data_IF_926487712214
#
_entry.id   IF_926487712214
#
_cell.length_a   1.000
_cell.length_b   1.000
_cell.length_c   1.000
_cell.angle_alpha   90.00
_cell.angle_beta   90.00
_cell.angle_gamma   90.00
#
_symmetry.space_group_name_H-M   'P 1'
#
loop_
_entity.id
_entity.type
_entity.pdbx_description
1 polymer ?
#
# COMPACT_ATOMS: atom_id res chain seq x y z
N UNK A 1 -11.66 -6.88 11.05
CA UNK A 1 -10.47 -6.07 11.30
C UNK A 1 -9.65 -5.54 9.99
N UNK A 2 -9.37 -4.58 10.71
CA UNK A 2 -8.85 -3.78 9.18
C UNK A 2 -7.23 -3.59 9.31
N UNK A 3 -6.25 -3.85 8.57
CA UNK A 3 -5.12 -3.54 7.99
C UNK A 3 -4.75 -2.34 7.18
N UNK A 4 -3.80 -1.56 7.37
CA UNK A 4 -3.11 -0.56 6.60
C UNK A 4 -1.62 -1.07 5.92
N UNK A 5 -1.75 -0.27 4.32
CA UNK A 5 -0.01 -1.03 3.89
C UNK A 5 0.03 0.72 3.33
N UNK A 6 1.66 0.78 3.70
CA UNK A 6 2.03 2.26 3.27
C UNK A 6 3.65 1.58 2.61
N UNK A 7 4.01 2.10 1.80
CA UNK A 7 5.10 1.96 1.49
C UNK A 7 6.02 3.41 1.46
N UNK A 8 7.03 3.46 2.53
CA UNK A 8 8.13 4.30 3.15
C UNK A 8 9.47 4.12 2.52
N UNK A 9 10.18 5.33 2.40
CA UNK A 9 11.42 5.24 1.97
C UNK A 9 11.07 5.75 0.05
N UNK A 10 12.08 5.09 -0.78
CA UNK A 10 11.64 5.11 -1.72
C UNK A 10 11.31 4.15 -2.95
N UNK A 11 11.19 4.41 -4.11
CA UNK A 11 10.26 2.93 -5.41
C UNK A 11 11.70 2.17 -4.93
N UNK A 12 10.97 1.13 -5.38
CA UNK A 12 12.32 0.06 -5.70
C UNK A 12 10.92 -1.05 -6.34
N UNK A 13 11.79 -1.82 -7.41
CA UNK A 13 11.25 -2.68 -8.02
C UNK A 13 10.77 -3.91 -7.33
N UNK A 14 9.12 -4.62 -7.29
CA UNK A 14 8.80 -6.04 -6.48
C UNK A 14 7.63 -5.49 -5.23
N UNK A 15 7.88 -3.97 -4.77
CA UNK A 15 7.00 -3.33 -4.01
C UNK A 15 5.49 -3.72 -4.10
N UNK A 16 4.78 -3.69 -5.21
CA UNK A 16 3.36 -4.33 -6.03
C UNK A 16 3.10 -5.69 -6.05
N UNK A 17 4.67 -6.39 -6.19
CA UNK A 17 4.23 -8.07 -5.81
C UNK A 17 3.97 -7.83 -4.25
N UNK A 18 4.11 -7.29 -3.22
CA UNK A 18 4.35 -7.59 -1.69
C UNK A 18 2.98 -7.33 -1.40
N UNK A 19 2.57 -5.99 -1.56
CA UNK A 19 1.58 -5.51 -1.36
C UNK A 19 0.12 -6.42 -2.08
N UNK A 20 0.32 -6.73 -3.30
CA UNK A 20 -0.50 -8.10 -3.93
C UNK A 20 -0.94 -9.17 -2.72
N UNK A 21 0.42 -9.55 -2.67
CA UNK A 21 0.60 -10.99 -1.39
C UNK A 21 -0.14 -10.75 -0.55
N UNK A 22 -0.06 -8.87 0.39
CA UNK A 22 -0.69 -8.89 1.76
C UNK A 22 -2.32 -8.83 1.53
N UNK A 23 -2.71 -8.35 0.20
CA UNK A 23 -4.24 -8.15 0.12
C UNK A 23 -4.68 -9.47 -0.01
N UNK A 24 -3.95 -10.45 -1.05
CA UNK A 24 -4.70 -11.92 -1.26
C UNK A 24 -4.42 -12.64 0.30
N UNK A 25 -3.53 -12.80 0.76
CA UNK A 25 -3.62 -13.40 1.88
C UNK A 25 -4.70 -12.47 3.53
N UNK A 26 -4.43 -11.50 3.29
CA UNK A 26 -5.55 -10.30 3.87
C UNK A 26 -7.17 -11.17 3.60
N UNK A 27 -7.40 -10.81 2.80
CA UNK A 27 -9.02 -11.43 2.48
C UNK A 27 -9.03 -13.29 2.53
N UNK A 28 -8.18 -14.03 2.18
CA UNK A 28 -8.11 -15.23 2.93
C UNK A 28 -8.65 -15.43 4.62
N UNK A 29 -7.95 -14.14 5.34
CA UNK A 29 -7.73 -14.28 6.71
C UNK A 29 -9.29 -13.48 7.22
N UNK A 30 -10.11 -12.95 6.40
CA UNK A 30 -11.68 -12.07 6.35
C UNK A 30 -11.01 -10.44 7.29
N UNK A 31 -9.85 -10.34 6.23
CA UNK A 31 -9.23 -8.59 6.77
C UNK A 31 -9.60 -8.12 5.41
N UNK A 32 -9.68 -6.80 6.38
CA UNK A 32 -9.97 -5.70 5.47
C UNK A 32 -8.65 -5.06 5.12
N UNK A 33 -8.14 -4.87 3.95
CA UNK A 33 -6.91 -4.36 3.56
C UNK A 33 -6.83 -2.97 2.67
N UNK A 34 -6.35 -2.09 3.65
CA UNK A 34 -6.13 -0.29 2.98
C UNK A 34 -5.01 -0.13 2.40
N UNK A 35 -4.77 0.94 1.59
CA UNK A 35 -3.49 1.25 1.27
C UNK A 35 -3.65 2.87 2.01
N UNK A 36 -2.34 3.45 1.85
CA UNK A 36 -2.02 4.82 1.78
C UNK A 36 -1.04 4.93 1.23
N UNK A 37 -1.98 6.44 0.53
CA UNK A 37 -1.22 6.96 -0.79
C UNK A 37 0.01 7.88 0.02
N UNK A 38 1.43 8.09 -0.62
CA UNK A 38 2.16 8.52 -0.63
C UNK A 38 2.89 7.92 0.86
N UNK A 39 2.76 7.26 1.07
CA UNK A 39 3.98 6.26 2.73
C UNK A 39 3.35 7.36 3.35
N UNK A 40 4.32 7.51 4.39
CA UNK A 40 4.04 8.68 5.77
C UNK A 40 3.24 9.79 5.74
N UNK A 41 3.75 10.36 4.36
CA UNK A 41 2.97 11.51 4.67
C UNK A 41 0.99 11.77 3.97
N UNK A 42 0.94 10.58 3.60
CA UNK A 42 -0.22 10.60 3.25
C UNK A 42 -1.59 9.64 4.52
N UNK A 43 -0.33 9.54 5.41
CA UNK A 43 -1.01 8.81 6.90
C UNK A 43 -1.13 10.48 7.43
N UNK A 44 0.25 11.44 7.87
CA UNK A 44 -0.45 12.61 8.44
C UNK A 44 -0.95 13.33 8.14
N UNK A 45 -0.89 13.95 6.22
CA UNK A 45 -2.23 14.56 5.85
C UNK A 45 -3.49 13.81 5.68
N UNK A 46 -4.88 14.84 5.01
CA UNK A 46 -6.14 14.15 5.16
C UNK A 46 -5.70 12.59 4.38
N UNK A 47 -7.12 11.74 5.17
CA UNK A 47 -6.04 10.39 5.05
C UNK A 47 -6.54 9.51 3.52
N UNK A 48 -5.28 9.73 2.49
CA UNK A 48 -5.69 9.23 1.62
C UNK A 48 -5.41 7.82 1.35
N UNK A 49 -6.34 7.34 2.24
CA UNK A 49 -6.54 5.52 2.07
C UNK A 49 -7.73 5.16 1.15
N UNK A 50 -7.52 3.87 0.83
CA UNK A 50 -8.65 3.53 -0.34
C UNK A 50 -8.49 1.92 0.26
N UNK A 51 -9.64 1.33 -0.33
CA UNK A 51 -9.70 -0.62 0.04
C UNK A 51 -8.41 -0.72 -1.07
N UNK A 52 -7.83 -1.58 -0.68
CA UNK A 52 -7.10 -2.29 -1.59
C UNK A 52 -7.58 -3.94 -1.96
N UNK A 53 -8.17 -4.21 -3.04
CA UNK A 53 -8.91 -5.55 -3.50
C UNK A 53 -7.98 -6.20 -4.28
N UNK A 54 -8.20 -7.48 -4.75
CA UNK A 54 -7.65 -8.48 -5.65
C UNK A 54 -7.53 -7.47 -7.09
N UNK A 55 -8.69 -7.02 -7.61
CA UNK A 55 -9.07 -6.16 -8.67
C UNK A 55 -8.30 -4.76 -8.95
N UNK A 56 -7.97 -4.15 -7.46
CA UNK A 56 -7.05 -3.32 -7.54
C UNK A 56 -5.19 -3.30 -7.53
N UNK A 57 -5.00 -4.80 -7.25
CA UNK A 57 -3.96 -5.12 -7.44
C UNK A 57 -3.84 -6.38 -8.58
N UNK A 58 -4.46 -6.19 -9.18
CA UNK A 58 -4.84 -6.95 -10.39
C UNK A 58 -3.32 -6.08 -11.71
N UNK A 59 -2.93 -6.96 -12.41
CA UNK A 59 -1.86 -6.36 -13.35
C UNK A 59 -0.56 -5.43 -12.80
N UNK A 60 -0.34 -5.50 -11.95
CA UNK A 60 0.60 -4.88 -11.01
C UNK A 60 1.99 -5.27 -10.68
N UNK A 61 1.89 -6.29 -10.96
CA UNK A 61 3.10 -7.11 -10.88
C UNK A 61 4.40 -7.18 -11.65
N UNK A 62 4.07 -5.98 -13.16
CA UNK A 62 5.16 -5.83 -14.14
C UNK A 62 5.33 -4.09 -13.67
N UNK A 63 4.92 -3.59 -13.11
CA UNK A 63 5.11 -2.26 -12.79
C UNK A 63 6.09 -1.69 -11.92
N UNK A 64 6.95 -0.71 -12.24
CA UNK A 64 7.82 -0.56 -11.69
C UNK A 64 7.22 0.83 -9.82
N UNK A 65 8.20 0.52 -9.17
CA UNK A 65 7.74 1.58 -7.70
C UNK A 65 6.60 0.38 -6.88
N UNK A 66 5.54 1.45 -6.95
CA UNK A 66 4.40 0.94 -5.95
C UNK A 66 3.12 1.93 -6.39
N UNK A 67 1.80 0.57 -6.34
CA UNK A 67 0.89 1.49 -6.89
C UNK A 67 0.34 2.07 -6.01
N UNK A 68 0.91 2.51 -4.49
CA UNK A 68 0.33 3.27 -3.43
C UNK A 68 1.43 4.32 -3.74
N UNK A 69 2.27 4.90 -4.25
CA UNK A 69 3.41 6.00 -4.02
C UNK A 69 4.24 6.58 -2.66
N UNK A 70 5.18 6.67 -3.13
CA UNK A 70 6.22 6.94 -1.66
C UNK A 70 6.81 8.38 -1.03
N UNK A 71 6.88 8.48 0.04
CA UNK A 71 7.76 9.51 0.17
C UNK A 71 8.12 8.84 1.57
N UNK A 72 9.70 10.23 1.60
CA UNK A 72 10.52 10.42 2.59
C UNK A 72 10.21 11.16 3.45
N UNK A 73 8.80 11.23 4.21
CA UNK A 73 8.52 12.15 5.27
C UNK A 73 8.66 11.17 6.50
N UNK A 74 8.97 11.90 7.35
CA UNK A 74 9.83 11.27 8.93
C UNK A 74 8.26 11.43 9.53
N UNK A 75 7.58 10.58 10.28
CA UNK A 75 6.05 10.86 10.94
C UNK A 75 6.73 11.76 12.15
N UNK A 76 8.15 11.64 12.89
CA UNK A 76 7.99 11.74 14.33
C UNK A 76 9.18 13.67 14.09
N UNK A 77 8.89 14.37 12.49
CA UNK A 77 9.23 15.80 12.39
C UNK A 77 8.08 16.08 12.21
#
# INVERSE_FOLDING_TARGET
MKVAVLTGGGDCPGLNAVIRAVVRRGEQHGLEVMGIREGWRGLLDPPMHFRLTREATSGTLHLGGTILGTSRTNPFK
#
